data_IF_750209233100
#
_entry.id   IF_750209233100
#
_cell.length_a   1.000
_cell.length_b   1.000
_cell.length_c   1.000
_cell.angle_alpha   90.00
_cell.angle_beta   90.00
_cell.angle_gamma   90.00
#
_symmetry.space_group_name_H-M   'P 1'
#
loop_
_entity.id
_entity.type
_entity.pdbx_description
1 polymer ?
#
# COMPACT_ATOMS: atom_id res chain seq x y z
N UNK A 1 -16.35 -10.22 -24.56
CA UNK A 1 -15.24 -11.18 -24.61
C UNK A 1 -15.21 -12.35 -23.27
N UNK A 2 -15.21 -13.22 -24.20
CA UNK A 2 -15.90 -14.68 -22.73
C UNK A 2 -14.69 -15.17 -21.81
N UNK A 3 -14.78 -15.26 -20.59
CA UNK A 3 -13.55 -14.99 -19.29
C UNK A 3 -12.71 -14.01 -19.58
N UNK A 4 -13.02 -12.89 -19.94
CA UNK A 4 -12.09 -12.00 -20.27
C UNK A 4 -12.62 -10.66 -19.63
N UNK A 5 -12.21 -10.42 -18.32
CA UNK A 5 -12.62 -9.27 -17.50
C UNK A 5 -13.76 -9.26 -16.88
N UNK A 6 -14.11 -10.41 -16.77
CA UNK A 6 -16.01 -10.59 -16.41
C UNK A 6 -15.84 -10.66 -14.37
N UNK A 7 -14.65 -10.31 -13.77
CA UNK A 7 -14.47 -10.38 -12.58
C UNK A 7 -15.11 -8.92 -11.98
N UNK A 8 -15.86 -8.84 -11.16
CA UNK A 8 -16.38 -7.14 -10.45
C UNK A 8 -16.53 -7.52 -8.95
N UNK A 9 -15.40 -6.78 -8.37
CA UNK A 9 -15.53 -7.08 -7.31
C UNK A 9 -15.01 -6.11 -6.44
N UNK A 10 -14.82 -5.85 -4.57
CA UNK A 10 -14.35 -4.68 -4.09
C UNK A 10 -12.49 -5.15 -3.69
N UNK A 11 -11.92 -4.13 -3.59
CA UNK A 11 -10.07 -4.40 -3.56
C UNK A 11 -10.40 -5.19 -2.07
N UNK A 12 -11.20 -5.45 -1.10
CA UNK A 12 -11.11 -6.10 0.10
C UNK A 12 -11.28 -7.39 -0.29
N UNK A 13 -12.53 -7.71 -1.34
CA UNK A 13 -12.23 -9.02 -1.58
C UNK A 13 -11.20 -9.60 -2.92
N UNK A 14 -10.69 -9.11 -3.50
CA UNK A 14 -9.46 -8.89 -4.13
C UNK A 14 -8.31 -9.31 -3.18
N UNK A 15 -8.12 -8.58 -1.99
CA UNK A 15 -7.62 -8.75 -0.87
C UNK A 15 -7.38 -10.28 -0.11
N UNK A 16 -8.58 -10.68 -0.30
CA UNK A 16 -8.68 -12.44 0.07
C UNK A 16 -8.02 -13.21 -0.95
N UNK A 17 -8.14 -13.18 -2.20
CA UNK A 17 -7.54 -13.47 -3.15
C UNK A 17 -6.26 -13.56 -2.56
N UNK A 18 -5.74 -12.46 -2.78
CA UNK A 18 -4.21 -12.14 -2.61
C UNK A 18 -3.56 -13.09 -1.15
N UNK A 19 -4.42 -13.17 -0.45
CA UNK A 19 -3.83 -13.40 1.35
C UNK A 19 -3.85 -15.47 0.42
N UNK A 20 -4.96 -15.38 0.19
CA UNK A 20 -5.05 -17.27 -0.65
C UNK A 20 -3.24 -17.25 -1.49
N UNK A 21 -2.95 -16.57 -2.06
CA UNK A 21 -1.53 -16.39 -3.24
C UNK A 21 -0.62 -16.88 -1.99
N UNK A 22 -0.60 -15.62 -1.45
CA UNK A 22 0.11 -15.83 -0.29
C UNK A 22 1.05 -16.43 0.75
N UNK A 23 -0.41 -17.59 1.69
CA UNK A 23 -0.74 -18.04 2.09
C UNK A 23 -0.65 -19.69 1.38
N UNK A 24 -1.11 -20.04 0.24
CA UNK A 24 -1.12 -21.07 -0.46
C UNK A 24 -2.50 -21.64 0.02
N UNK A 25 -3.22 -21.15 0.82
CA UNK A 25 -4.15 -21.45 1.42
C UNK A 25 -5.37 -22.36 0.93
N UNK A 26 -5.77 -22.27 -0.80
CA UNK A 26 -7.22 -22.60 -1.50
C UNK A 26 -6.32 -23.76 -2.51
N UNK A 27 -5.57 -23.61 -3.07
CA UNK A 27 -5.09 -24.09 -4.04
C UNK A 27 -3.71 -25.33 -3.49
N UNK A 28 -3.43 -26.41 -3.87
CA UNK A 28 -2.73 -27.12 -3.75
C UNK A 28 -1.11 -26.38 -4.41
N UNK A 29 0.11 -26.84 -3.26
CA UNK A 29 0.95 -26.15 -3.61
C UNK A 29 1.80 -25.94 -4.95
N UNK A 30 1.54 -27.48 -5.77
CA UNK A 30 1.49 -27.64 -7.09
C UNK A 30 1.17 -26.51 -7.56
N UNK A 31 -0.17 -26.37 -7.60
CA UNK A 31 -0.84 -25.37 -8.60
C UNK A 31 0.09 -23.97 -8.39
N UNK A 32 -0.35 -23.50 -7.18
CA UNK A 32 0.69 -22.39 -7.24
C UNK A 32 1.93 -22.07 -8.24
N UNK A 33 3.01 -23.14 -7.78
CA UNK A 33 4.09 -23.05 -8.39
C UNK A 33 3.95 -23.35 -10.01
N UNK A 34 2.98 -23.77 -10.45
CA UNK A 34 2.75 -24.40 -12.10
C UNK A 34 2.17 -22.55 -12.69
N UNK A 35 0.99 -21.98 -11.40
CA UNK A 35 1.07 -20.63 -11.65
C UNK A 35 1.56 -19.79 -12.08
N UNK A 36 2.94 -19.73 -10.77
CA UNK A 36 4.22 -18.84 -11.06
C UNK A 36 4.81 -19.34 -12.38
N UNK A 37 5.08 -20.29 -12.31
CA UNK A 37 5.97 -20.54 -14.17
C UNK A 37 6.18 -19.79 -14.94
N UNK A 38 7.04 -19.30 -15.15
CA UNK A 38 7.08 -18.23 -16.44
C UNK A 38 7.20 -19.24 -17.88
N UNK A 39 6.59 -19.10 -19.07
CA UNK A 39 6.88 -20.12 -20.13
C UNK A 39 7.76 -19.44 -21.19
N UNK A 40 8.40 -19.89 -21.52
CA UNK A 40 9.55 -19.42 -22.38
C UNK A 40 8.91 -19.55 -23.93
N UNK A 41 9.92 -18.82 -24.65
CA UNK A 41 9.72 -18.37 -25.97
C UNK A 41 10.43 -19.26 -27.01
N UNK A 42 10.36 -19.91 -28.03
CA UNK A 42 11.05 -20.64 -28.08
C UNK A 42 12.82 -20.24 -28.92
N UNK A 43 12.82 -19.20 -28.62
CA UNK A 43 14.43 -18.71 -28.81
C UNK A 43 14.95 -18.96 -27.31
N UNK A 44 13.81 -19.26 -25.87
CA UNK A 44 14.30 -19.56 -24.82
C UNK A 44 14.43 -17.84 -23.65
N UNK A 45 13.78 -17.13 -24.35
CA UNK A 45 13.72 -15.79 -24.28
C UNK A 45 12.20 -16.04 -22.61
N UNK A 46 12.16 -15.67 -21.92
CA UNK A 46 11.31 -15.37 -20.97
C UNK A 46 10.06 -14.51 -21.21
N UNK A 47 9.05 -14.78 -21.06
CA UNK A 47 7.53 -14.44 -21.16
C UNK A 47 7.21 -13.21 -19.98
N UNK A 48 8.01 -13.58 -18.72
CA UNK A 48 7.14 -13.33 -17.97
C UNK A 48 6.52 -12.83 -17.17
N UNK A 49 5.58 -13.95 -18.06
CA UNK A 49 4.05 -14.57 -17.38
C UNK A 49 3.69 -15.76 -17.21
N UNK A 50 3.17 -16.33 -16.57
CA UNK A 50 2.72 -17.76 -16.12
C UNK A 50 1.04 -17.88 -16.47
N UNK A 51 0.59 -18.39 -15.57
CA UNK A 51 -1.03 -18.23 -15.69
C UNK A 51 -1.69 -17.32 -15.51
N UNK A 52 -1.95 -16.82 -16.23
CA UNK A 52 -2.77 -15.79 -15.22
C UNK A 52 -2.28 -14.76 -14.84
N UNK A 53 -0.67 -14.66 -14.37
CA UNK A 53 0.00 -13.59 -13.83
C UNK A 53 1.32 -13.40 -14.30
N UNK A 54 1.62 -12.08 -14.29
CA UNK A 54 3.07 -11.66 -14.77
C UNK A 54 4.32 -12.05 -13.15
N UNK A 55 5.20 -12.29 -13.83
CA UNK A 55 5.81 -13.03 -13.08
C UNK A 55 7.57 -12.09 -13.00
N UNK A 56 7.54 -11.22 -11.99
CA UNK A 56 8.71 -10.45 -12.12
C UNK A 56 9.84 -10.18 -10.99
N UNK A 57 10.83 -9.35 -10.78
CA UNK A 57 11.33 -9.13 -9.60
C UNK A 57 11.49 -7.29 -9.81
N UNK A 58 10.90 -6.60 -9.17
CA UNK A 58 11.14 -5.40 -8.94
C UNK A 58 11.78 -4.95 -7.50
N UNK A 59 12.71 -4.05 -7.60
CA UNK A 59 14.08 -3.72 -6.84
C UNK A 59 13.88 -4.63 -5.39
N UNK A 60 14.50 -5.96 -6.28
CA UNK A 60 15.01 -7.22 -5.56
C UNK A 60 13.93 -7.94 -4.88
N UNK A 61 12.35 -7.79 -5.22
CA UNK A 61 11.52 -8.61 -4.41
C UNK A 61 10.75 -8.95 -5.66
N UNK A 62 10.44 -10.45 -5.80
CA UNK A 62 9.46 -11.07 -6.31
C UNK A 62 8.20 -10.41 -6.58
N UNK A 63 7.35 -10.27 -7.82
CA UNK A 63 6.27 -9.65 -7.76
C UNK A 63 5.61 -10.50 -8.72
N UNK A 64 4.20 -10.78 -8.31
CA UNK A 64 2.87 -11.68 -8.86
C UNK A 64 1.92 -10.48 -9.42
N UNK A 65 2.16 -10.17 -10.75
CA UNK A 65 1.05 -9.18 -11.13
C UNK A 65 0.06 -9.09 -11.68
N UNK A 66 -1.05 -8.79 -11.91
CA UNK A 66 -2.17 -8.65 -12.87
C UNK A 66 -2.89 -7.19 -13.10
N UNK A 67 -2.72 -6.37 -14.66
CA UNK A 67 -3.70 -5.54 -14.46
C UNK A 67 -4.69 -5.74 -15.50
N UNK A 68 -5.95 -4.18 -15.64
CA UNK A 68 -6.88 -4.58 -16.17
C UNK A 68 -7.30 -3.74 -16.58
N UNK A 69 -8.30 -3.04 -17.88
CA UNK A 69 -8.77 -2.50 -18.50
C UNK A 69 -10.20 -3.04 -18.94
N UNK A 70 -11.42 -2.33 -18.68
CA UNK A 70 -12.68 -2.69 -19.12
C UNK A 70 -13.42 -1.43 -18.92
N UNK A 71 -14.01 -0.87 -20.39
CA UNK A 71 -14.69 0.36 -20.22
C UNK A 71 -15.15 1.19 -19.09
N UNK A 72 -14.64 2.00 -18.82
CA UNK A 72 -14.85 2.84 -17.52
C UNK A 72 -13.96 2.61 -15.90
N UNK A 73 -13.22 1.22 -16.15
CA UNK A 73 -12.14 0.81 -15.01
C UNK A 73 -11.12 0.46 -15.36
N UNK A 74 -9.97 0.98 -14.51
CA UNK A 74 -8.21 0.10 -14.72
C UNK A 74 -8.29 -0.70 -13.37
N UNK A 75 -7.16 -1.37 -13.08
CA UNK A 75 -7.22 -2.02 -11.91
C UNK A 75 -5.52 -2.50 -12.38
N UNK A 76 -4.91 -2.23 -11.26
CA UNK A 76 -3.58 -3.13 -11.22
C UNK A 76 -3.61 -4.17 -10.10
N UNK A 77 -3.72 -5.24 -9.75
CA UNK A 77 -3.23 -6.32 -8.34
C UNK A 77 -1.55 -6.38 -8.66
N UNK A 78 -0.99 -5.92 -7.46
CA UNK A 78 0.17 -6.40 -7.60
C UNK A 78 0.60 -7.20 -5.88
N UNK A 79 1.07 -8.85 -5.97
CA UNK A 79 1.22 -9.43 -4.90
C UNK A 79 2.74 -9.95 -4.33
N UNK A 80 3.22 -9.33 -3.30
CA UNK A 80 4.81 -9.34 -2.94
C UNK A 80 4.64 -11.10 -2.07
N UNK A 81 4.72 -11.81 -2.62
CA UNK A 81 4.70 -13.38 -1.78
C UNK A 81 5.56 -13.66 -0.52
N UNK A 82 6.93 -13.31 -1.07
CA UNK A 82 7.94 -13.46 -0.10
C UNK A 82 8.43 -12.36 1.00
N UNK A 83 7.39 -11.18 0.94
CA UNK A 83 7.41 -10.14 1.46
C UNK A 83 5.90 -10.25 2.41
N UNK A 84 4.83 -11.16 2.36
CA UNK A 84 3.79 -11.23 2.88
C UNK A 84 2.77 -10.30 2.67
N UNK A 85 2.89 -9.16 1.50
CA UNK A 85 2.01 -7.91 0.89
C UNK A 85 1.39 -7.96 -0.80
N UNK A 86 0.32 -7.20 -0.39
CA UNK A 86 -0.24 -7.29 -1.96
C UNK A 86 -0.67 -5.74 -1.72
N UNK A 87 -0.29 -5.19 -3.40
CA UNK A 87 -0.98 -3.76 -3.59
C UNK A 87 -2.48 -3.54 -4.53
N UNK A 88 -3.06 -3.40 -4.51
CA UNK A 88 -4.62 -3.51 -4.81
C UNK A 88 -5.12 -2.54 -5.25
N UNK A 89 -5.14 -1.94 -6.50
CA UNK A 89 -6.07 -0.44 -7.03
C UNK A 89 -6.82 -0.58 -7.82
N UNK A 90 -7.80 -0.22 -7.55
CA UNK A 90 -9.28 -0.49 -8.80
C UNK A 90 -9.38 1.15 -8.98
N UNK A 91 -10.16 1.53 -9.97
CA UNK A 91 -10.09 2.78 -10.54
C UNK A 91 -11.27 2.71 -11.12
N UNK A 92 -12.04 3.90 -11.15
CA UNK A 92 -13.80 3.89 -12.44
C UNK A 92 -13.15 5.11 -13.79
N UNK A 93 -11.94 4.99 -13.95
CA UNK A 93 -11.31 5.66 -15.23
C UNK A 93 -10.94 4.57 -15.47
N UNK A 94 -10.74 5.08 -17.13
CA UNK A 94 -10.40 4.30 -18.21
C UNK A 94 -8.84 4.67 -18.81
N UNK A 95 -8.88 4.26 -20.00
CA UNK A 95 -7.67 4.77 -20.77
C UNK A 95 -6.58 5.31 -20.05
N UNK A 96 -6.23 5.17 -19.44
CA UNK A 96 -5.28 5.99 -17.89
C UNK A 96 -4.58 4.72 -17.67
N UNK A 97 -2.58 5.34 -16.92
CA UNK A 97 -2.19 4.59 -16.30
C UNK A 97 -2.76 4.66 -14.91
N UNK A 98 -3.62 5.35 -14.13
CA UNK A 98 -3.26 5.88 -12.71
C UNK A 98 -3.31 4.41 -11.91
N UNK A 99 -3.83 3.33 -12.29
CA UNK A 99 -3.81 2.30 -11.17
C UNK A 99 -2.66 1.67 -11.11
N UNK A 100 -2.12 1.40 -12.38
CA UNK A 100 -0.52 0.98 -12.08
C UNK A 100 0.73 2.11 -11.82
N UNK A 101 0.01 3.03 -11.92
CA UNK A 101 1.36 4.16 -11.39
C UNK A 101 1.30 4.29 -9.79
N UNK A 102 -0.18 4.52 -9.45
CA UNK A 102 -0.56 4.08 -7.91
C UNK A 102 0.19 3.08 -7.45
N UNK A 103 -0.35 1.83 -7.80
CA UNK A 103 -0.11 0.43 -7.14
C UNK A 103 1.61 0.58 -7.32
N UNK A 104 2.27 1.43 -8.05
CA UNK A 104 4.18 1.36 -8.28
C UNK A 104 4.44 2.28 -6.96
N UNK A 105 3.56 3.37 -6.52
CA UNK A 105 4.56 4.11 -5.80
C UNK A 105 3.80 4.14 -4.53
N UNK A 106 2.92 3.22 -4.41
CA UNK A 106 2.52 2.54 -2.91
C UNK A 106 3.64 1.25 -2.52
N UNK A 107 4.03 0.94 -3.70
CA UNK A 107 5.30 -0.66 -3.48
C UNK A 107 6.38 -0.09 -2.96
N UNK A 108 6.50 1.57 -3.81
CA UNK A 108 8.05 1.72 -3.35
C UNK A 108 7.73 2.48 -1.54
N UNK A 109 6.64 2.99 -0.96
CA UNK A 109 6.87 3.67 0.24
C UNK A 109 6.44 2.65 1.29
N UNK A 110 5.95 1.35 0.74
CA UNK A 110 6.08 -0.31 1.73
C UNK A 110 6.95 -0.53 1.95
N UNK A 111 8.15 -0.72 0.76
CA UNK A 111 9.45 -1.27 1.04
C UNK A 111 9.90 -0.33 0.75
N UNK A 112 10.13 1.33 0.85
CA UNK A 112 10.90 2.17 1.13
C UNK A 112 12.12 1.91 2.83
N UNK A 113 12.85 1.64 2.32
CA UNK A 113 14.07 1.56 3.55
C UNK A 113 13.65 2.56 5.02
N UNK A 114 13.24 1.33 6.12
CA UNK A 114 13.17 1.99 7.48
C UNK A 114 14.12 2.60 8.01
N UNK A 115 14.43 3.92 7.79
CA UNK A 115 15.22 4.84 8.42
C UNK A 115 15.11 4.53 9.73
N UNK A 116 16.83 4.37 10.24
CA UNK A 116 16.94 3.42 11.62
C UNK A 116 16.20 4.40 12.66
N UNK A 117 15.72 2.69 14.02
CA UNK A 117 15.10 3.56 15.14
C UNK A 117 14.17 4.96 15.13
N UNK A 118 14.53 5.70 14.05
CA UNK A 118 13.65 6.89 14.46
C UNK A 118 11.93 7.63 13.94
N UNK A 119 11.42 6.40 13.30
CA UNK A 119 10.73 6.73 12.60
C UNK A 119 9.43 7.00 13.65
N UNK A 120 9.75 6.49 15.10
CA UNK A 120 8.21 6.21 15.86
C UNK A 120 8.48 7.70 16.50
N UNK A 121 9.92 8.34 17.19
CA UNK A 121 10.53 9.88 17.54
C UNK A 121 9.76 10.60 16.51
N UNK A 122 10.01 10.63 15.33
CA UNK A 122 9.14 11.36 14.21
C UNK A 122 8.13 11.40 14.24
N UNK A 123 7.36 10.52 14.42
CA UNK A 123 5.81 10.51 13.93
C UNK A 123 5.52 10.78 15.47
N UNK A 124 6.17 11.08 16.74
CA UNK A 124 5.66 11.61 18.12
C UNK A 124 5.91 12.81 17.41
N UNK A 125 7.16 13.86 17.36
CA UNK A 125 7.14 14.90 16.90
C UNK A 125 6.48 15.70 16.17
N UNK A 126 5.70 14.89 15.25
CA UNK A 126 4.74 15.09 14.11
C UNK A 126 3.56 15.47 14.97
N UNK A 127 3.04 14.61 15.41
CA UNK A 127 1.58 15.00 16.14
C UNK A 127 2.02 15.66 17.28
N UNK A 128 2.42 15.84 17.96
CA UNK A 128 3.27 16.83 19.27
C UNK A 128 2.86 18.37 18.45
N UNK A 129 3.36 18.60 17.38
CA UNK A 129 3.79 20.11 16.44
C UNK A 129 2.64 19.84 16.46
N UNK A 130 1.91 19.67 15.61
CA UNK A 130 0.54 19.42 14.66
C UNK A 130 -1.14 19.76 15.98
N UNK A 131 -0.55 19.40 17.18
CA UNK A 131 -1.68 19.84 18.16
C UNK A 131 -1.04 21.18 18.85
N UNK A 132 0.61 21.41 18.52
CA UNK A 132 0.92 22.52 19.20
C UNK A 132 0.75 23.63 18.20
N UNK A 133 0.02 23.54 17.25
CA UNK A 133 0.20 24.50 15.90
C UNK A 133 1.46 25.20 15.33
N UNK A 134 3.06 23.80 15.89
CA UNK A 134 4.08 24.18 15.87
C UNK A 134 4.56 23.18 15.12
N UNK A 135 4.93 23.05 13.72
CA UNK A 135 5.79 21.50 13.13
C UNK A 135 7.08 22.04 12.92
N UNK A 136 7.94 21.14 12.94
CA UNK A 136 9.63 21.04 12.27
C UNK A 136 9.28 20.67 10.71
N UNK A 137 9.44 21.65 10.08
CA UNK A 137 9.51 21.68 8.44
C UNK A 137 10.47 20.87 8.31
N UNK A 138 11.71 20.57 8.99
CA UNK A 138 12.08 19.48 8.16
C UNK A 138 11.96 18.06 7.83
N UNK A 139 11.14 17.70 8.94
CA UNK A 139 10.70 16.39 8.98
C UNK A 139 9.63 15.95 7.79
N UNK A 140 9.05 17.23 7.00
CA UNK A 140 8.35 17.08 5.52
C UNK A 140 9.01 17.52 3.94
N UNK A 141 8.59 16.54 3.36
CA UNK A 141 9.13 17.13 2.04
C UNK A 141 8.34 18.48 1.77
N UNK A 142 8.92 18.99 0.25
CA UNK A 142 8.27 20.37 0.37
C UNK A 142 7.21 20.32 0.28
N UNK A 143 6.35 19.31 -1.28
CA UNK A 143 4.40 19.31 -1.03
C UNK A 143 3.86 19.22 0.12
N UNK A 144 4.24 18.38 0.81
CA UNK A 144 3.82 18.44 2.57
C UNK A 144 4.02 19.66 3.27
N UNK A 145 5.20 20.70 2.83
CA UNK A 145 5.59 21.87 3.44
C UNK A 145 4.51 23.15 2.84
N UNK A 146 4.20 22.65 1.69
CA UNK A 146 3.20 23.72 0.88
C UNK A 146 1.89 23.46 1.60
N UNK A 147 1.24 22.50 1.46
CA UNK A 147 0.03 22.27 2.30
C UNK A 147 -0.18 22.77 3.75
N UNK A 148 0.78 22.89 4.24
CA UNK A 148 0.61 23.14 5.95
C UNK A 148 0.67 24.70 5.91
N UNK A 149 0.34 25.03 5.37
CA UNK A 149 0.06 26.92 5.86
C UNK A 149 -0.63 27.06 6.81
N UNK A 150 -0.98 28.44 7.38
CA UNK A 150 -0.92 28.81 8.72
C UNK A 150 -2.25 28.44 9.07
N UNK A 151 -3.36 28.69 8.19
CA UNK A 151 -4.75 27.86 8.21
C UNK A 151 -4.86 26.63 8.67
N UNK A 152 -4.35 25.97 7.63
CA UNK A 152 -4.29 24.20 8.03
C UNK A 152 -3.95 23.61 9.54
N UNK A 153 -2.70 24.12 9.97
CA UNK A 153 -2.16 24.38 11.28
C UNK A 153 -2.51 24.35 12.25
N UNK A 154 -3.05 25.60 12.23
CA UNK A 154 -4.54 25.89 12.88
C UNK A 154 -5.66 24.96 13.19
N UNK A 155 -6.31 24.93 11.99
CA UNK A 155 -7.44 23.90 12.05
C UNK A 155 -6.89 22.57 12.69
N UNK A 156 -5.95 21.91 12.78
CA UNK A 156 -5.13 20.34 12.60
C UNK A 156 -5.61 20.95 14.09
N UNK A 157 -4.57 21.89 14.67
CA UNK A 157 -4.11 22.32 16.25
C UNK A 157 -5.33 22.18 16.54
N UNK A 158 -6.70 22.73 16.76
CA UNK A 158 -8.18 22.71 17.15
C UNK A 158 -8.57 21.28 17.34
N UNK A 159 -9.12 20.51 16.38
CA UNK A 159 -9.10 18.98 15.85
C UNK A 159 -8.40 18.36 17.03
N UNK A 160 -7.09 18.34 16.80
CA UNK A 160 -6.35 16.99 17.56
C UNK A 160 -6.42 17.57 19.15
N UNK A 161 -6.26 18.92 19.34
CA UNK A 161 -6.36 19.25 20.75
C UNK A 161 -7.42 18.62 21.78
N UNK A 162 -8.77 18.42 20.99
CA UNK A 162 -10.02 17.49 21.79
C UNK A 162 -9.64 16.77 21.83
N UNK A 163 -8.68 15.56 21.50
CA UNK A 163 -7.60 14.12 22.24
C UNK A 163 -7.10 13.91 23.43
N UNK A 164 -6.63 15.83 23.65
CA UNK A 164 -6.08 15.67 24.96
C UNK A 164 -4.38 15.51 24.64
N UNK A 165 -3.43 15.37 25.15
CA UNK A 165 -2.16 14.94 25.08
C UNK A 165 -2.04 13.67 24.90
N UNK A 166 -1.19 12.89 23.44
CA UNK A 166 -0.79 11.69 23.59
C UNK A 166 -0.10 10.66 24.89
N UNK A 167 -0.67 10.07 25.38
CA UNK A 167 -0.37 9.25 26.23
C UNK A 167 0.98 7.80 26.25
N UNK A 168 0.64 7.27 24.93
CA UNK A 168 1.15 6.02 24.57
C UNK A 168 1.73 6.21 22.78
N UNK A 169 2.35 5.37 22.95
CA UNK A 169 2.61 5.35 21.32
C UNK A 169 3.60 3.64 21.00
N UNK A 170 2.23 3.23 20.51
CA UNK A 170 2.78 1.75 19.91
C UNK A 170 3.07 1.38 19.23
N UNK A 171 3.80 0.74 18.16
CA UNK A 171 4.22 0.30 16.68
C UNK A 171 3.42 -1.16 16.89
N UNK A 172 2.16 -1.14 16.07
CA UNK A 172 1.80 -2.24 16.02
C UNK A 172 1.75 -2.88 14.43
N UNK A 173 2.51 -2.76 13.91
CA UNK A 173 3.40 -3.55 12.79
C UNK A 173 4.44 -2.45 12.09
N UNK A 174 5.27 -3.23 11.34
CA UNK A 174 6.04 -2.40 10.27
C UNK A 174 5.35 -3.03 9.38
N UNK A 175 4.97 -1.58 8.68
CA UNK A 175 4.18 -2.15 7.29
C UNK A 175 3.25 -0.64 6.64
N UNK A 176 2.80 -1.17 6.10
CA UNK A 176 1.72 -0.14 5.14
C UNK A 176 0.34 0.59 6.20
N UNK A 177 0.49 0.34 7.69
CA UNK A 177 -0.30 0.34 8.86
C UNK A 177 0.13 1.43 9.93
N UNK A 178 1.34 2.07 9.47
CA UNK A 178 2.24 3.08 10.26
C UNK A 178 1.05 4.39 10.22
N UNK A 179 -0.12 4.57 9.46
CA UNK A 179 -1.00 5.74 9.77
C UNK A 179 -2.29 5.44 11.01
N UNK A 180 -2.47 4.33 10.71
CA UNK A 180 -3.75 4.00 11.77
C UNK A 180 -3.72 3.47 13.39
N UNK A 181 -2.02 3.45 13.44
CA UNK A 181 -1.86 3.66 15.05
C UNK A 181 -1.48 4.81 15.83
N UNK A 182 -1.28 6.50 14.52
CA UNK A 182 -1.90 7.43 15.53
C UNK A 182 -2.88 7.59 15.96
N UNK A 183 -4.23 7.08 15.20
CA UNK A 183 -5.66 7.30 15.60
C UNK A 183 -5.90 6.21 16.90
N UNK A 184 -5.52 5.20 16.71
CA UNK A 184 -6.41 4.36 17.79
C UNK A 184 -5.42 4.51 19.49
N UNK A 185 -4.58 5.50 19.28
CA UNK A 185 -4.14 6.37 20.78
C UNK A 185 -5.28 7.38 21.15
N UNK A 186 -5.78 7.83 20.37
CA UNK A 186 -6.85 8.93 20.17
C UNK A 186 -8.25 8.47 20.83
N UNK A 187 -8.26 7.14 20.47
CA UNK A 187 -9.79 6.80 21.04
C UNK A 187 -9.94 5.98 23.07
N UNK A 188 -8.58 5.97 23.36
CA UNK A 188 -8.44 5.50 24.79
C UNK A 188 -8.25 6.81 25.57
N UNK A 189 -9.43 7.86 25.22
CA UNK A 189 -9.53 9.06 25.97
C UNK A 189 -10.90 8.95 26.36
N UNK A 190 -11.54 7.84 26.71
CA UNK A 190 -13.25 8.38 27.36
C UNK A 190 -13.02 8.24 28.78
N UNK A 191 -13.61 9.37 29.78
CA UNK A 191 -13.77 9.50 31.16
C UNK A 191 -14.03 8.80 31.93
#
# INVERSE_FOLDING_TARGET
MFAAGELAMTASDLAKWDISMIDQAILKPQSYREMERVELLKNGASTQYGLGVGVSVVNGRRVLAHGGEVSGFTAQNAVYPDNHAAVIVLTNMDANRAAVNLANRIGEIIFAPTGNGDSLAKAKAILIGLQKNKIDRSLFTDNANAYFDKQCLHDLASSLTSFGAPTDFELVSEGLLRALKILKVAQNLTP
#
